data_IF_985516433010
#
_entry.id   IF_985516433010
#
_cell.length_a   1.000
_cell.length_b   1.000
_cell.length_c   1.000
_cell.angle_alpha   90.00
_cell.angle_beta   90.00
_cell.angle_gamma   90.00
#
_symmetry.space_group_name_H-M   'P 1'
#
loop_
_entity.id
_entity.type
_entity.pdbx_description
1 polymer ?
#
# COMPACT_ATOMS: atom_id res chain seq x y z
N UNK A 1 -44.26 -30.92 39.45
CA UNK A 1 -43.50 -30.77 38.48
C UNK A 1 -43.75 -29.22 38.00
N UNK A 2 -42.16 -28.68 38.10
CA UNK A 2 -42.04 -27.27 37.36
C UNK A 2 -41.35 -27.08 36.29
N UNK A 3 -41.84 -27.68 35.11
CA UNK A 3 -40.93 -27.61 34.00
C UNK A 3 -39.64 -26.60 33.57
N UNK A 4 -38.63 -26.93 33.31
CA UNK A 4 -37.85 -26.02 33.29
C UNK A 4 -37.44 -25.52 31.59
N UNK A 5 -37.74 -24.21 31.48
CA UNK A 5 -37.45 -23.51 29.71
C UNK A 5 -36.36 -24.51 29.25
N UNK A 6 -36.88 -24.86 27.67
CA UNK A 6 -35.86 -25.38 27.40
C UNK A 6 -34.77 -24.00 26.24
N UNK A 7 -33.94 -24.12 26.65
CA UNK A 7 -32.87 -22.81 26.11
C UNK A 7 -32.75 -23.07 24.64
N UNK A 8 -33.22 -21.93 23.48
CA UNK A 8 -32.53 -22.18 22.48
C UNK A 8 -31.01 -21.91 22.14
N UNK A 9 -30.22 -22.44 22.03
CA UNK A 9 -28.69 -22.65 21.88
C UNK A 9 -28.42 -23.55 20.61
N UNK A 10 -28.98 -23.49 20.12
CA UNK A 10 -28.20 -24.66 18.64
C UNK A 10 -27.77 -23.82 17.58
N UNK A 11 -28.74 -22.13 17.46
CA UNK A 11 -28.36 -21.46 16.13
C UNK A 11 -27.08 -20.39 15.97
N UNK A 12 -27.39 -20.13 17.20
CA UNK A 12 -26.54 -18.66 17.59
C UNK A 12 -24.78 -19.26 17.71
N UNK A 13 -24.77 -20.29 18.73
CA UNK A 13 -23.35 -20.67 18.94
C UNK A 13 -22.70 -21.02 17.30
N UNK A 14 -23.64 -21.79 16.50
CA UNK A 14 -23.15 -21.90 15.07
C UNK A 14 -22.95 -21.49 14.49
N UNK A 15 -23.41 -19.56 13.92
CA UNK A 15 -22.79 -19.07 13.45
C UNK A 15 -21.70 -18.08 13.88
N UNK A 16 -21.63 -18.19 15.30
CA UNK A 16 -20.26 -17.72 15.77
C UNK A 16 -19.26 -18.30 15.37
N UNK A 17 -19.10 -19.78 15.93
CA UNK A 17 -17.86 -20.98 14.74
C UNK A 17 -17.75 -20.55 13.64
N UNK A 18 -18.62 -20.05 13.19
CA UNK A 18 -18.21 -20.04 11.26
C UNK A 18 -17.75 -18.79 11.29
N UNK A 19 -18.10 -17.97 11.71
CA UNK A 19 -17.55 -16.38 11.78
C UNK A 19 -16.30 -16.10 12.46
N UNK A 20 -15.72 -17.39 13.85
CA UNK A 20 -14.15 -17.38 14.07
C UNK A 20 -13.94 -17.90 12.94
N UNK A 21 -13.92 -19.11 12.50
CA UNK A 21 -13.32 -19.61 11.24
C UNK A 21 -12.66 -18.56 10.08
N UNK A 22 -13.77 -18.35 9.82
CA UNK A 22 -13.46 -17.21 8.67
C UNK A 22 -12.47 -16.32 9.02
N UNK A 23 -12.31 -15.64 10.15
CA UNK A 23 -11.51 -14.96 10.19
C UNK A 23 -9.94 -15.16 10.63
N UNK A 24 -10.27 -16.63 11.56
CA UNK A 24 -8.78 -17.26 11.30
C UNK A 24 -8.25 -16.97 10.25
N UNK A 25 -8.97 -18.13 8.78
CA UNK A 25 -8.65 -17.80 7.82
C UNK A 25 -8.16 -16.35 6.87
N UNK A 26 -9.20 -15.39 7.05
CA UNK A 26 -8.64 -13.98 6.70
C UNK A 26 -7.91 -13.52 7.63
N UNK A 27 -6.90 -14.19 8.31
CA UNK A 27 -5.82 -13.63 9.24
C UNK A 27 -4.72 -14.16 8.41
N UNK A 28 -4.65 -15.27 8.24
CA UNK A 28 -3.39 -16.17 7.81
C UNK A 28 -3.76 -15.34 6.39
N UNK A 29 -4.19 -15.44 5.56
CA UNK A 29 -4.40 -14.60 4.25
C UNK A 29 -3.77 -13.53 4.12
N UNK A 30 -3.99 -12.46 5.28
CA UNK A 30 -3.70 -10.90 5.50
C UNK A 30 -2.14 -11.25 5.45
N UNK A 31 -1.74 -12.23 6.51
CA UNK A 31 -0.41 -12.38 6.44
C UNK A 31 0.46 -12.78 5.50
N UNK A 32 -0.08 -13.96 4.67
CA UNK A 32 0.87 -14.70 3.94
C UNK A 32 1.16 -14.27 2.69
N UNK A 33 0.13 -13.18 2.40
CA UNK A 33 -0.09 -12.24 0.92
C UNK A 33 0.89 -11.59 0.73
N UNK A 34 1.22 -10.21 1.84
CA UNK A 34 1.86 -9.55 2.17
C UNK A 34 3.61 -10.00 2.02
N UNK A 35 3.41 -11.24 2.78
CA UNK A 35 4.63 -11.60 2.75
C UNK A 35 5.12 -12.16 1.90
N UNK A 36 4.58 -13.31 0.60
CA UNK A 36 4.99 -13.69 -0.51
C UNK A 36 5.64 -12.24 -1.41
N UNK A 37 4.71 -11.03 -1.34
CA UNK A 37 4.92 -10.20 -1.88
C UNK A 37 6.07 -9.10 -1.65
N UNK A 38 6.21 -9.15 0.05
CA UNK A 38 7.79 -8.89 0.80
C UNK A 38 8.70 -9.82 -0.58
N UNK A 39 8.21 -10.88 0.03
CA UNK A 39 10.53 -11.49 -0.03
C UNK A 39 9.90 -11.94 -1.96
N UNK A 40 9.14 -11.59 -2.64
CA UNK A 40 9.58 -11.19 -3.89
C UNK A 40 10.20 -9.85 -4.51
N UNK A 41 9.77 -8.71 -3.48
CA UNK A 41 10.63 -7.94 -3.80
C UNK A 41 11.60 -7.66 -3.59
N UNK A 42 12.07 -8.08 -1.75
CA UNK A 42 13.66 -8.60 -1.77
C UNK A 42 13.99 -9.17 -2.39
N UNK A 43 14.01 -10.26 -3.53
CA UNK A 43 14.63 -11.12 -4.42
C UNK A 43 14.83 -10.12 -5.75
N UNK A 44 13.86 -9.25 -5.74
CA UNK A 44 14.16 -8.60 -7.11
C UNK A 44 14.66 -7.10 -6.85
N UNK A 45 14.87 -6.84 -5.30
CA UNK A 45 15.84 -5.03 -5.45
C UNK A 45 16.98 -5.85 -4.60
N UNK A 46 17.42 -7.50 -4.46
CA UNK A 46 18.82 -7.71 -4.27
C UNK A 46 19.59 -6.84 -5.04
N UNK A 47 20.89 -6.79 -4.45
CA UNK A 47 22.24 -5.97 -4.68
C UNK A 47 22.47 -6.50 -6.25
N UNK A 48 22.09 -7.73 -6.56
CA UNK A 48 22.97 -8.19 -7.57
C UNK A 48 21.75 -8.32 -8.74
N UNK A 49 20.29 -7.98 -8.46
CA UNK A 49 19.29 -7.49 -10.15
C UNK A 49 19.46 -6.27 -9.78
N UNK A 50 19.80 -5.34 -8.76
CA UNK A 50 19.82 -4.08 -9.02
C UNK A 50 21.29 -3.83 -9.61
N UNK A 51 22.31 -3.90 -9.29
CA UNK A 51 23.28 -4.26 -10.74
C UNK A 51 23.15 -5.04 -11.97
N UNK A 52 22.30 -6.01 -12.14
CA UNK A 52 22.02 -6.54 -13.11
C UNK A 52 20.60 -5.36 -14.01
N UNK A 53 20.34 -4.87 -13.79
CA UNK A 53 19.23 -3.68 -14.30
C UNK A 53 19.91 -2.15 -14.41
N UNK A 54 21.14 -2.34 -13.61
CA UNK A 54 21.84 -0.77 -14.22
C UNK A 54 22.48 -1.30 -15.14
N UNK A 55 23.29 -2.86 -15.62
CA UNK A 55 23.68 -2.85 -16.68
C UNK A 55 22.84 -2.92 -17.90
N UNK A 56 21.77 -3.37 -17.71
CA UNK A 56 20.22 -3.55 -19.37
C UNK A 56 19.86 -1.82 -19.28
N UNK A 57 20.19 -1.31 -18.64
CA UNK A 57 19.63 0.18 -18.94
C UNK A 57 20.81 0.74 -19.61
N UNK A 58 22.21 0.88 -19.16
CA UNK A 58 23.53 1.01 -19.32
C UNK A 58 23.46 0.36 -20.85
N UNK A 59 23.44 -0.38 -20.90
CA UNK A 59 23.66 -1.04 -22.66
C UNK A 59 22.44 -0.10 -23.75
N UNK A 60 20.92 -0.83 -22.65
CA UNK A 60 20.05 0.31 -23.67
C UNK A 60 19.93 1.73 -23.85
N UNK A 61 20.78 2.26 -23.36
CA UNK A 61 21.49 3.89 -23.52
C UNK A 61 22.61 3.80 -24.68
N UNK A 62 23.60 2.72 -24.37
CA UNK A 62 24.23 2.94 -25.35
C UNK A 62 24.09 2.53 -26.82
N UNK A 63 22.96 1.67 -27.06
CA UNK A 63 22.64 1.28 -28.24
C UNK A 63 21.90 2.49 -28.93
N UNK A 64 20.84 3.10 -28.49
CA UNK A 64 20.07 4.32 -28.69
C UNK A 64 20.87 5.52 -29.17
N UNK A 65 22.13 5.59 -28.51
CA UNK A 65 23.32 6.28 -28.79
C UNK A 65 23.89 5.79 -29.89
N UNK A 66 24.52 4.91 -30.48
CA UNK A 66 24.85 4.18 -30.82
C UNK A 66 24.04 4.34 -32.69
N UNK A 67 22.84 4.13 -32.69
CA UNK A 67 21.43 4.27 -33.08
C UNK A 67 22.00 5.87 -34.45
N UNK A 68 22.54 6.76 -33.14
CA UNK A 68 22.36 8.44 -33.70
C UNK A 68 21.37 8.73 -32.97
N UNK A 69 20.89 8.11 -31.77
CA UNK A 69 19.89 8.87 -30.82
C UNK A 69 20.49 10.23 -30.30
N UNK A 70 19.74 11.20 -30.36
CA UNK A 70 19.81 12.60 -29.71
C UNK A 70 20.23 12.00 -28.07
N UNK A 71 20.68 13.28 -27.29
CA UNK A 71 21.25 12.41 -25.98
C UNK A 71 20.72 12.46 -24.99
N UNK A 72 19.47 13.84 -25.66
CA UNK A 72 18.62 14.17 -24.03
C UNK A 72 17.11 12.94 -24.15
N UNK A 73 16.96 12.50 -25.52
CA UNK A 73 16.41 11.50 -25.87
C UNK A 73 16.36 10.23 -25.38
N UNK A 74 18.00 9.82 -25.63
CA UNK A 74 18.05 8.47 -24.73
C UNK A 74 18.37 8.48 -23.67
N UNK A 75 18.24 9.51 -23.34
CA UNK A 75 18.80 9.81 -21.50
C UNK A 75 16.96 9.49 -20.98
N UNK A 76 15.94 10.11 -21.92
CA UNK A 76 14.78 10.20 -21.56
C UNK A 76 14.32 9.10 -21.82
N UNK A 77 14.37 8.15 -22.81
CA UNK A 77 14.20 6.63 -23.28
C UNK A 77 14.38 5.81 -21.84
N UNK A 78 15.66 6.26 -21.52
CA UNK A 78 16.22 5.36 -20.92
C UNK A 78 15.75 4.95 -19.18
N UNK A 79 15.64 6.41 -18.83
CA UNK A 79 14.67 6.72 -17.73
C UNK A 79 13.17 6.28 -17.60
N UNK A 80 12.48 5.90 -19.11
CA UNK A 80 11.29 5.95 -19.44
C UNK A 80 11.51 4.00 -18.53
N UNK A 81 12.05 3.48 -19.69
CA UNK A 81 12.69 2.41 -19.41
C UNK A 81 12.34 1.61 -18.34
N UNK A 82 13.69 2.84 -17.04
CA UNK A 82 13.92 2.02 -15.70
C UNK A 82 12.78 1.99 -14.92
N UNK A 83 11.56 3.37 -15.25
CA UNK A 83 10.35 3.92 -14.08
C UNK A 83 9.20 2.82 -14.44
N UNK A 84 9.65 1.94 -15.48
CA UNK A 84 8.32 0.78 -15.21
C UNK A 84 8.65 0.10 -14.41
N UNK A 85 9.80 -0.20 -13.83
CA UNK A 85 10.27 -0.92 -12.37
C UNK A 85 10.05 -0.18 -11.32
N UNK A 86 10.27 1.02 -11.08
CA UNK A 86 9.72 1.90 -10.26
C UNK A 86 7.95 2.07 -9.24
N UNK A 87 7.52 2.37 -10.55
CA UNK A 87 6.34 2.41 -10.78
C UNK A 87 5.08 0.97 -10.34
N UNK A 88 5.92 -0.01 -10.64
CA UNK A 88 5.52 -1.49 -10.37
C UNK A 88 5.46 -1.38 -8.41
N UNK A 89 6.91 -1.29 -8.49
CA UNK A 89 7.40 -0.88 -6.78
C UNK A 89 6.41 0.04 -5.88
N UNK A 90 6.36 0.76 -6.56
CA UNK A 90 5.27 1.88 -6.20
C UNK A 90 3.35 1.42 -5.51
N UNK A 91 3.03 0.45 -6.81
CA UNK A 91 1.98 0.27 -6.47
C UNK A 91 1.57 -1.53 -5.93
N UNK A 92 2.88 -2.40 -5.73
CA UNK A 92 3.62 -2.93 -4.53
C UNK A 92 3.60 -2.47 -3.10
N UNK A 93 4.24 -1.18 -3.45
CA UNK A 93 4.32 -0.67 -1.81
C UNK A 93 2.78 -0.29 -1.63
N UNK A 94 1.85 -0.11 -2.14
CA UNK A 94 0.55 1.08 -1.77
C UNK A 94 -0.18 -0.35 -1.36
N UNK A 95 -0.08 -1.64 -2.38
CA UNK A 95 -1.10 -2.93 -2.03
C UNK A 95 -0.35 -3.46 -0.57
N UNK A 96 0.68 -3.40 0.00
CA UNK A 96 1.32 -4.29 0.68
C UNK A 96 1.32 -3.27 2.17
N UNK A 97 1.46 -1.75 2.12
CA UNK A 97 1.50 -0.73 3.15
C UNK A 97 0.56 -0.38 3.80
N UNK A 98 -1.05 -1.46 3.08
CA UNK A 98 -2.13 -1.16 3.07
C UNK A 98 -3.03 0.50 2.99
N UNK A 99 -2.22 1.53 2.65
CA UNK A 99 -1.90 2.95 3.00
C UNK A 99 -3.14 3.16 2.84
N UNK A 100 -4.56 3.17 3.45
CA UNK A 100 -5.31 4.61 3.97
C UNK A 100 -4.03 5.36 5.22
N UNK A 101 -3.23 5.15 4.59
CA UNK A 101 -2.08 6.66 5.79
C UNK A 101 -0.73 6.52 4.81
N UNK A 102 -1.16 7.76 3.71
CA UNK A 102 -0.01 9.01 3.60
C UNK A 102 -1.06 10.10 3.14
N UNK A 103 -1.49 11.22 3.63
CA UNK A 103 -2.07 12.41 3.65
C UNK A 103 -3.12 12.71 4.50
N UNK A 104 -3.66 11.60 5.62
CA UNK A 104 -4.64 11.87 6.04
C UNK A 104 -4.30 12.51 7.50
N UNK A 105 -3.41 12.17 7.83
CA UNK A 105 -3.01 13.11 9.36
C UNK A 105 -2.87 14.07 9.54
N UNK A 106 -1.64 14.41 8.61
CA UNK A 106 -1.48 16.20 8.52
C UNK A 106 -2.80 17.02 7.94
N UNK A 107 -3.70 16.52 7.03
CA UNK A 107 -5.04 17.10 6.74
C UNK A 107 -5.87 16.97 7.61
N UNK A 108 -6.23 16.11 8.76
CA UNK A 108 -7.20 16.27 10.00
C UNK A 108 -6.46 17.09 10.73
N UNK A 109 -4.95 17.28 11.29
CA UNK A 109 -4.75 17.93 12.07
C UNK A 109 -4.88 19.62 11.85
N UNK A 110 -4.71 19.67 10.56
CA UNK A 110 -4.65 21.21 9.72
C UNK A 110 -6.10 21.61 9.95
N UNK A 111 -6.65 20.86 9.40
CA UNK A 111 -8.70 20.92 9.36
C UNK A 111 -9.32 21.41 10.77
N UNK A 112 -8.50 20.71 11.70
CA UNK A 112 -9.08 20.91 13.36
C UNK A 112 -8.35 22.06 13.92
N UNK A 113 -7.45 22.47 13.54
CA UNK A 113 -6.46 23.60 13.54
C UNK A 113 -7.36 24.82 13.27
N UNK A 114 -7.30 25.19 11.94
CA UNK A 114 -8.18 26.10 11.05
C UNK A 114 -9.90 26.13 11.49
N UNK A 115 -10.32 24.88 12.01
CA UNK A 115 -11.83 25.00 12.66
C UNK A 115 -11.75 25.83 13.98
N UNK A 116 -10.78 25.08 14.98
CA UNK A 116 -10.84 25.87 15.77
C UNK A 116 -10.47 27.46 16.41
N UNK A 117 -9.88 27.93 15.17
CA UNK A 117 -9.11 29.45 14.86
C UNK A 117 -10.60 30.17 14.57
N UNK A 118 -11.46 29.60 13.52
CA UNK A 118 -12.59 30.45 13.03
C UNK A 118 -13.18 30.12 14.04
N UNK A 119 -13.78 29.18 15.09
CA UNK A 119 -14.72 29.33 15.83
C UNK A 119 -14.21 29.83 17.62
N UNK A 120 -12.73 30.50 17.04
CA UNK A 120 -12.59 31.56 18.44
C UNK A 120 -12.76 32.83 17.89
N UNK A 121 -12.47 32.92 16.38
CA UNK A 121 -12.39 34.24 15.84
C UNK A 121 -13.88 34.93 15.67
N UNK A 122 -14.88 34.16 15.44
CA UNK A 122 -16.60 34.36 15.64
C UNK A 122 -16.73 34.26 16.92
N UNK A 123 -16.32 34.08 18.03
CA UNK A 123 -16.80 34.07 19.02
C UNK A 123 -16.19 35.43 19.90
N UNK A 124 -15.35 36.01 19.07
CA UNK A 124 -14.71 37.40 19.41
C UNK A 124 -15.56 38.56 18.69
N UNK A 125 -16.12 38.09 17.73
CA UNK A 125 -16.91 39.00 16.17
C UNK A 125 -18.14 39.13 17.46
N UNK A 126 -18.68 38.23 18.04
CA UNK A 126 -19.43 38.27 18.90
C UNK A 126 -19.56 38.82 20.34
N UNK A 127 -19.02 39.29 20.88
CA UNK A 127 -18.77 40.03 22.13
C UNK A 127 -18.46 41.93 21.66
#
# INVERSE_FOLDING_TARGET
MKEQPKMIEGEKGKKEKDVEELKEVLSVVSKEIPNLIKSIIASVFSEDVGRDMGKAAAAFYKELKEAGMPEETAVKMTENYISVFTNLSDVMKRAVSGEKKLKGEEISEELEKRIKEKLTEKRREEE
#
